data_IF_580684232425
#
_entry.id   IF_580684232425
#
_cell.length_a   1.000
_cell.length_b   1.000
_cell.length_c   1.000
_cell.angle_alpha   90.00
_cell.angle_beta   90.00
_cell.angle_gamma   90.00
#
_symmetry.space_group_name_H-M   'P 1'
#
loop_
_entity.id
_entity.type
_entity.pdbx_description
1 polymer ?
#
# COMPACT_ATOMS: atom_id res chain seq x y z
N UNK A 1 0.91 21.13 14.98
CA UNK A 1 0.09 20.37 14.05
C UNK A 1 0.96 19.89 12.83
N UNK A 2 1.00 18.74 12.84
CA UNK A 2 1.76 18.31 11.50
C UNK A 2 0.94 18.36 9.98
N UNK A 3 1.88 19.36 9.37
CA UNK A 3 0.63 19.45 8.12
C UNK A 3 0.78 17.77 7.97
N UNK A 4 -0.40 18.19 6.30
CA UNK A 4 -0.87 16.80 5.53
C UNK A 4 0.53 16.24 4.97
N UNK A 5 1.31 17.16 4.51
CA UNK A 5 2.44 16.31 4.11
C UNK A 5 3.74 15.16 4.67
N UNK A 6 3.93 15.65 5.84
CA UNK A 6 4.45 14.61 7.28
C UNK A 6 3.53 13.62 7.80
N UNK A 7 2.15 14.12 7.65
CA UNK A 7 1.47 13.13 7.91
C UNK A 7 1.25 11.84 6.84
N UNK A 8 1.44 11.93 5.72
CA UNK A 8 1.20 11.18 4.90
C UNK A 8 2.46 10.05 4.87
N UNK A 9 3.58 10.91 4.88
CA UNK A 9 5.12 10.66 5.01
C UNK A 9 5.04 9.63 6.08
N UNK A 10 4.66 9.79 7.41
CA UNK A 10 4.41 9.24 8.57
C UNK A 10 3.85 7.86 8.45
N UNK A 11 2.65 7.85 8.05
CA UNK A 11 1.53 6.83 7.67
C UNK A 11 2.25 5.94 6.51
N UNK A 12 2.67 6.34 5.59
CA UNK A 12 3.52 5.46 4.79
C UNK A 12 4.54 4.53 4.77
N UNK A 13 5.58 5.37 5.87
CA UNK A 13 6.85 4.46 6.43
C UNK A 13 5.98 3.30 7.66
N UNK A 14 5.01 3.50 8.52
CA UNK A 14 4.55 2.70 9.40
C UNK A 14 3.96 1.75 8.64
N UNK A 15 2.92 2.25 7.31
CA UNK A 15 2.37 1.00 6.51
C UNK A 15 3.37 0.03 6.17
N UNK A 16 4.72 0.71 5.56
CA UNK A 16 5.48 -0.17 5.06
C UNK A 16 6.07 -1.02 5.72
N UNK A 17 6.67 -0.66 7.59
CA UNK A 17 7.03 -1.32 8.58
C UNK A 17 6.36 -2.67 8.77
N UNK A 18 4.89 -2.30 8.97
CA UNK A 18 4.10 -3.20 9.24
C UNK A 18 3.97 -4.63 8.23
N UNK A 19 4.22 -4.31 6.64
CA UNK A 19 5.16 -5.62 6.09
C UNK A 19 6.13 -6.26 6.27
N UNK A 20 7.36 -5.85 7.28
CA UNK A 20 8.35 -6.47 7.95
C UNK A 20 8.35 -7.83 7.15
N UNK A 21 7.08 -8.88 8.00
CA UNK A 21 7.33 -10.30 7.61
C UNK A 21 7.09 -10.58 6.30
N UNK A 22 6.91 -9.68 4.94
CA UNK A 22 6.66 -10.37 3.93
C UNK A 22 7.90 -9.51 3.03
N UNK A 23 9.30 -9.75 3.71
CA UNK A 23 9.94 -9.06 3.36
C UNK A 23 10.73 -7.61 3.03
N UNK A 24 11.87 -6.96 2.75
CA UNK A 24 12.59 -6.12 2.71
C UNK A 24 11.87 -5.90 1.04
N UNK A 25 11.66 -5.89 -0.05
CA UNK A 25 11.14 -5.77 -0.76
C UNK A 25 9.36 -5.16 -0.90
N UNK A 26 8.94 -5.92 0.02
CA UNK A 26 7.46 -5.86 0.01
C UNK A 26 7.37 -4.50 1.06
N UNK A 27 8.55 -4.45 2.11
CA UNK A 27 8.16 -2.99 2.59
C UNK A 27 8.47 -1.42 1.54
N UNK A 28 9.24 -1.73 1.02
CA UNK A 28 9.46 -0.79 0.25
C UNK A 28 8.40 -0.69 -0.76
N UNK A 29 7.52 -1.52 -1.13
CA UNK A 29 6.72 -1.30 -1.86
C UNK A 29 5.44 -1.42 -1.37
N UNK A 30 5.21 -2.03 -0.19
CA UNK A 30 3.91 -1.20 0.93
C UNK A 30 4.27 0.41 0.95
N UNK A 31 5.25 0.93 1.15
CA UNK A 31 5.51 2.12 1.55
C UNK A 31 5.37 3.23 0.49
N UNK A 32 5.97 2.74 -0.88
CA UNK A 32 5.63 3.39 -2.05
C UNK A 32 3.95 3.41 -2.03
N UNK A 33 3.49 2.45 -2.29
CA UNK A 33 1.94 2.50 -1.65
C UNK A 33 0.90 2.95 -1.20
N UNK A 34 1.52 2.82 0.07
CA UNK A 34 0.69 3.79 1.51
C UNK A 34 1.03 5.38 0.81
N UNK A 35 1.94 5.77 -0.09
CA UNK A 35 2.13 7.46 -0.52
C UNK A 35 1.25 7.05 -1.75
N UNK A 36 0.83 6.74 -2.26
CA UNK A 36 0.05 6.62 -3.47
C UNK A 36 -1.55 6.32 -3.06
N UNK A 37 -1.84 5.89 -1.85
CA UNK A 37 -3.29 5.99 -1.21
C UNK A 37 -3.61 7.37 -0.68
N UNK A 38 -2.56 7.68 0.18
CA UNK A 38 -2.52 8.86 0.59
C UNK A 38 -2.68 10.03 0.29
N UNK A 39 -2.26 10.28 -1.26
CA UNK A 39 -2.26 11.10 -2.41
C UNK A 39 -3.78 10.98 -2.85
N UNK A 40 -3.99 9.34 -2.90
CA UNK A 40 -5.29 9.56 -3.82
C UNK A 40 -6.19 10.06 -2.72
N UNK A 41 -6.48 9.41 -1.40
CA UNK A 41 -6.95 10.92 -0.27
C UNK A 41 -7.21 11.85 -0.43
N UNK A 42 -6.27 12.88 -0.52
CA UNK A 42 -5.89 14.33 0.02
C UNK A 42 -6.41 14.70 -1.59
N UNK A 43 -5.99 13.77 -2.60
CA UNK A 43 -6.78 14.46 -4.12
C UNK A 43 -8.11 14.56 -4.10
N UNK A 44 -8.81 13.38 -3.81
CA UNK A 44 -10.03 13.13 -3.36
C UNK A 44 -10.98 13.64 -2.69
N UNK A 45 -10.52 13.92 -1.22
CA UNK A 45 -11.28 14.09 0.24
C UNK A 45 -11.80 13.07 0.29
N UNK A 46 -11.77 11.61 -0.38
CA UNK A 46 -13.23 10.69 -0.32
C UNK A 46 -12.20 9.26 0.01
N UNK A 47 -12.50 8.22 0.85
CA UNK A 47 -12.11 7.01 1.12
C UNK A 47 -12.34 6.21 0.60
N UNK A 48 -13.25 5.96 -0.28
CA UNK A 48 -13.33 4.62 -1.42
C UNK A 48 -12.27 5.03 -2.13
N UNK A 49 -11.62 6.31 -2.68
CA UNK A 49 -10.90 6.13 -3.95
C UNK A 49 -9.15 5.17 -3.33
N UNK A 50 -8.57 5.60 -1.69
CA UNK A 50 -7.94 4.28 -1.67
C UNK A 50 -8.04 3.10 -1.43
N UNK A 51 -9.50 2.80 -0.78
CA UNK A 51 -9.68 1.81 -0.35
C UNK A 51 -9.77 0.84 -2.27
N UNK A 52 -10.52 1.49 -3.46
CA UNK A 52 -10.39 0.69 -4.02
C UNK A 52 -9.27 0.23 -5.05
N UNK A 53 -8.35 1.61 -4.95
CA UNK A 53 -6.95 1.10 -5.54
C UNK A 53 -6.26 0.23 -4.64
N UNK A 54 -6.69 0.35 -3.44
CA UNK A 54 -5.78 -0.63 -2.63
C UNK A 54 -6.32 -1.95 -3.01
N UNK A 55 -7.71 -2.58 -3.03
CA UNK A 55 -8.02 -3.45 -3.23
C UNK A 55 -7.94 -3.80 -4.62
N UNK A 56 -7.72 -3.19 -5.72
CA UNK A 56 -7.27 -2.95 -6.63
C UNK A 56 -6.05 -3.89 -7.06
N UNK A 57 -4.99 -3.06 -6.35
CA UNK A 57 -3.49 -3.98 -6.57
C UNK A 57 -3.36 -5.42 -5.73
N UNK A 58 -3.82 -5.31 -4.38
CA UNK A 58 -4.28 -6.65 -3.64
C UNK A 58 -4.69 -7.76 -4.58
N UNK A 59 -5.76 -7.33 -5.15
CA UNK A 59 -6.55 -8.66 -6.13
C UNK A 59 -5.63 -8.73 -7.07
N UNK A 60 -4.59 -7.43 -8.19
CA UNK A 60 -3.97 -8.07 -9.38
C UNK A 60 -2.50 -8.59 -8.72
N UNK A 61 -2.32 -8.64 -7.77
CA UNK A 61 -1.32 -9.37 -6.96
C UNK A 61 -1.80 -10.56 -6.86
N UNK A 62 -3.00 -11.26 -6.35
CA UNK A 62 -3.34 -12.38 -5.90
C UNK A 62 -3.66 -13.09 -7.35
N UNK A 63 -4.27 -12.54 -8.38
CA UNK A 63 -4.28 -13.03 -9.27
C UNK A 63 -3.19 -13.35 -10.12
N UNK A 64 -1.89 -12.57 -10.29
CA UNK A 64 -0.90 -12.54 -11.35
C UNK A 64 0.60 -13.19 -10.76
N UNK A 65 0.23 -12.87 -9.57
CA UNK A 65 1.90 -13.21 -8.55
C UNK A 65 1.81 -14.69 -7.21
N UNK A 66 0.10 -14.58 -6.79
CA UNK A 66 -0.01 -15.30 -5.80
C UNK A 66 -0.39 -16.42 -6.16
N UNK A 67 -1.65 -16.89 -7.00
CA UNK A 67 -2.31 -17.85 -7.26
C UNK A 67 -2.86 -17.25 -8.75
N UNK A 68 -2.44 -18.79 -9.78
CA UNK A 68 -2.25 -20.32 -8.89
C UNK A 68 -0.92 -20.49 -8.93
N UNK A 69 0.03 -19.55 -8.72
CA UNK A 69 1.24 -19.71 -8.60
C UNK A 69 2.21 -20.25 -7.35
N UNK A 70 1.22 -20.06 -6.53
CA UNK A 70 2.05 -20.26 -5.20
C UNK A 70 1.71 -22.00 -5.31
N UNK A 71 3.17 -22.64 -6.45
CA UNK A 71 3.51 -23.86 -6.24
C UNK A 71 4.73 -24.10 -4.77
N UNK A 72 4.41 -24.26 -3.90
CA UNK A 72 5.36 -24.63 -2.90
C UNK A 72 6.06 -25.77 -3.84
N UNK A 73 7.63 -25.91 -3.48
CA UNK A 73 7.93 -27.02 -3.50
C UNK A 73 8.05 -28.11 -2.20
#
# INVERSE_FOLDING_TARGET
>A
MAGAYPALVIAALLFGAAHFPAGMLMMVFATLTGLLYGLAWMWSGRLWVPIALHFGLNMTHLLFFTYPFYQHP
#
